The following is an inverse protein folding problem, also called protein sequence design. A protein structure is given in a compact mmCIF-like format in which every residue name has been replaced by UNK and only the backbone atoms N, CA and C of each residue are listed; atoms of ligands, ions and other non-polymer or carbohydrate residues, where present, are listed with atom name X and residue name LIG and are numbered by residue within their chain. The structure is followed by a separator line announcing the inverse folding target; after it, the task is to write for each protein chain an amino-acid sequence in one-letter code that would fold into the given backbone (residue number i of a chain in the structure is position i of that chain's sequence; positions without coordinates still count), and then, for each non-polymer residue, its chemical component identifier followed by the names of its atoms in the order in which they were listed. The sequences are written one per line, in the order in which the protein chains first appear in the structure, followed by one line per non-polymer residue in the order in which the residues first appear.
data_IF_736727514308
#
_entry.id   IF_736727514308
#
_cell.length_a   1.000
_cell.length_b   1.000
_cell.length_c   1.000
_cell.angle_alpha   90.00
_cell.angle_beta   90.00
_cell.angle_gamma   90.00
#
_symmetry.space_group_name_H-M   'P 1'
#
loop_
_entity.id
_entity.type
_entity.pdbx_description
1 polymer ?
#
# COMPACT_ATOMS: atom_id res chain seq x y z
N UNK A 1 13.56 14.43 -17.28
CA UNK A 1 12.46 14.34 -16.23
C UNK A 1 11.47 15.58 -15.93
N UNK A 2 10.55 15.51 -16.06
CA UNK A 2 9.74 16.81 -16.02
C UNK A 2 10.16 17.77 -14.88
N UNK A 3 10.34 19.24 -14.95
CA UNK A 3 10.26 20.03 -14.18
C UNK A 3 9.73 19.78 -12.22
N UNK A 4 8.66 19.46 -12.69
CA UNK A 4 6.96 19.42 -11.70
C UNK A 4 7.84 18.21 -10.22
N UNK A 5 8.80 17.52 -11.16
CA UNK A 5 9.52 16.30 -10.38
C UNK A 5 10.53 16.77 -9.29
N UNK A 6 10.63 18.64 -9.32
CA UNK A 6 11.96 18.68 -8.15
C UNK A 6 11.23 19.52 -7.47
N UNK A 7 9.53 19.88 -7.15
CA UNK A 7 9.20 20.28 -6.35
C UNK A 7 8.62 19.89 -5.07
N UNK A 8 8.78 19.80 -3.85
CA UNK A 8 7.68 19.47 -3.14
C UNK A 8 6.35 19.64 -2.95
N UNK A 9 5.59 20.96 -3.26
CA UNK A 9 4.78 21.06 -3.71
C UNK A 9 3.94 20.66 -4.74
N UNK A 10 2.61 19.85 -4.82
CA UNK A 10 1.84 19.58 -6.02
C UNK A 10 2.41 20.76 -6.96
N UNK A 11 2.50 20.62 -8.41
CA UNK A 11 2.01 21.97 -9.57
C UNK A 11 2.12 21.14 -10.72
N UNK A 12 2.10 22.24 -11.77
CA UNK A 12 1.67 21.71 -12.92
C UNK A 12 0.70 20.42 -13.34
N UNK A 13 1.75 19.75 -14.31
CA UNK A 13 1.14 18.65 -14.24
C UNK A 13 0.59 17.54 -13.09
N UNK A 14 0.91 17.48 -12.61
CA UNK A 14 0.52 16.25 -11.20
C UNK A 14 -0.64 17.02 -10.77
N UNK A 15 -1.38 18.20 -10.30
CA UNK A 15 -2.23 19.00 -9.77
C UNK A 15 -3.29 18.27 -10.54
N UNK A 16 -3.08 18.04 -11.79
CA UNK A 16 -4.50 17.69 -12.25
C UNK A 16 -4.68 16.32 -12.34
N UNK A 17 -3.84 15.70 -11.77
CA UNK A 17 -3.99 14.18 -11.17
C UNK A 17 -4.88 13.91 -9.67
N UNK A 18 -4.76 14.95 -8.88
CA UNK A 18 -4.83 15.08 -7.79
C UNK A 18 -6.08 14.61 -7.57
N UNK A 19 -7.25 14.99 -8.01
CA UNK A 19 -8.86 14.63 -7.80
C UNK A 19 -8.52 13.23 -7.82
N UNK A 20 -8.15 12.69 -9.18
CA UNK A 20 -8.67 11.43 -9.73
C UNK A 20 -7.89 10.82 -8.81
N UNK A 21 -6.60 10.93 -8.03
CA UNK A 21 -5.54 10.02 -7.36
C UNK A 21 -6.32 10.22 -6.13
N UNK A 22 -7.27 10.95 -5.56
CA UNK A 22 -8.03 10.92 -4.33
C UNK A 22 -8.73 10.35 -3.64
N UNK A 23 -9.97 10.43 -4.99
CA UNK A 23 -11.07 9.61 -5.59
C UNK A 23 -10.82 8.14 -5.49
N UNK A 24 -10.17 7.57 -5.63
CA UNK A 24 -9.32 6.18 -6.15
C UNK A 24 -8.32 5.99 -4.60
N UNK A 25 -8.27 6.65 -3.99
CA UNK A 25 -7.74 6.07 -2.86
C UNK A 25 -8.33 5.21 -1.87
N UNK A 26 -7.68 4.00 -1.66
CA UNK A 26 -8.24 3.01 -1.10
C UNK A 26 -8.29 3.24 0.26
N UNK A 27 -6.85 3.95 1.13
CA UNK A 27 -6.72 4.38 2.48
C UNK A 27 -8.00 5.28 2.87
N UNK A 28 -8.46 6.04 2.23
CA UNK A 28 -9.06 7.14 2.71
C UNK A 28 -10.67 7.02 2.39
N UNK A 29 -11.26 6.65 1.26
CA UNK A 29 -12.27 6.26 0.66
C UNK A 29 -12.75 5.06 1.04
N UNK A 30 -12.50 4.14 1.59
CA UNK A 30 -12.74 2.23 1.83
C UNK A 30 -12.27 2.11 3.02
N UNK A 31 -13.01 1.60 3.97
CA UNK A 31 -12.63 1.20 5.44
C UNK A 31 -13.74 -0.10 4.87
N UNK A 32 -12.47 -1.39 5.46
CA UNK A 32 -13.27 -2.67 5.22
C UNK A 32 -14.04 -3.24 6.97
N UNK A 33 -15.13 -3.88 6.90
CA UNK A 33 -15.19 -4.39 8.01
C UNK A 33 -14.42 -4.89 9.24
N UNK A 34 -14.17 -4.50 10.17
CA UNK A 34 -13.86 -5.67 11.38
C UNK A 34 -13.66 -7.08 11.02
N UNK A 35 -14.51 -7.84 10.47
CA UNK A 35 -15.17 -9.07 10.31
C UNK A 35 -13.80 -9.49 9.04
N UNK A 36 -13.21 -8.70 8.46
CA UNK A 36 -12.42 -8.83 7.42
C UNK A 36 -10.99 -8.85 7.77
N UNK A 37 -10.25 -9.56 7.76
CA UNK A 37 -8.71 -10.25 8.40
C UNK A 37 -7.66 -9.57 7.35
N UNK A 38 -7.30 -8.71 6.98
CA UNK A 38 -6.29 -8.18 6.14
C UNK A 38 -4.73 -8.52 6.80
N UNK A 39 -4.04 -9.29 5.99
CA UNK A 39 -2.53 -9.01 5.59
C UNK A 39 -2.25 -8.08 5.02
N UNK A 40 -1.37 -7.00 5.14
CA UNK A 40 -0.49 -6.45 4.42
C UNK A 40 0.89 -6.67 4.42
N UNK A 41 1.28 -7.26 3.44
CA UNK A 41 2.86 -6.97 3.02
C UNK A 41 3.71 -6.20 1.95
N UNK A 42 4.62 -5.83 2.61
CA UNK A 42 5.13 -4.71 1.52
C UNK A 42 6.72 -4.73 2.27
N UNK A 43 7.98 -4.87 1.22
CA UNK A 43 9.20 -4.49 1.62
C UNK A 43 9.64 -2.73 1.88
N UNK A 44 10.67 -2.93 3.00
CA UNK A 44 11.57 -1.56 2.68
C UNK A 44 12.58 -1.02 1.11
N UNK A 45 12.85 -2.28 1.11
CA UNK A 45 13.69 -2.44 -0.09
C UNK A 45 12.87 -2.16 -1.26
N UNK A 46 11.70 -2.19 -1.84
CA UNK A 46 10.91 -2.09 -2.94
C UNK A 46 11.18 -0.74 -3.70
N UNK A 47 11.54 -1.11 -4.87
CA UNK A 47 12.17 -0.40 -5.54
C UNK A 47 11.26 0.12 -6.81
N UNK A 48 9.83 -0.07 -6.86
CA UNK A 48 8.74 0.51 -7.82
C UNK A 48 8.10 1.50 -6.86
N UNK A 49 7.50 0.81 -5.66
CA UNK A 49 6.82 1.21 -5.14
C UNK A 49 6.91 1.74 -3.60
N UNK A 50 6.91 3.07 -3.22
CA UNK A 50 7.21 3.59 -1.46
C UNK A 50 6.26 2.63 -0.33
N UNK A 51 7.37 2.42 0.70
CA UNK A 51 6.86 1.45 1.56
C UNK A 51 5.59 2.53 2.69
N UNK A 52 5.77 4.00 1.92
CA UNK A 52 4.90 5.10 2.81
C UNK A 52 3.68 4.41 2.86
N UNK A 53 3.14 4.11 1.07
CA UNK A 53 2.03 4.07 1.07
C UNK A 53 1.63 2.96 1.72
N UNK A 54 2.15 1.66 1.90
CA UNK A 54 1.86 0.53 2.60
C UNK A 54 2.00 0.76 4.74
N UNK A 55 2.95 1.59 4.85
CA UNK A 55 2.56 2.34 6.39
C UNK A 55 1.59 2.88 6.51
N UNK A 56 0.83 3.85 5.70
CA UNK A 56 -0.22 4.68 5.29
C UNK A 56 -1.24 3.95 5.87
N UNK A 57 -1.43 3.36 5.04
CA UNK A 57 -2.83 2.23 4.78
C UNK A 57 -2.81 1.54 6.12
N UNK A 58 -1.57 0.99 6.69
CA UNK A 58 -1.77 0.26 8.12
C UNK A 58 -1.98 1.44 9.49
N UNK A 59 -1.50 2.29 9.30
CA UNK A 59 -1.94 3.22 10.47
C UNK A 59 -3.21 3.63 9.94
N UNK A 60 -3.91 4.13 8.93
CA UNK A 60 -4.83 4.56 8.86
C UNK A 60 -6.49 3.34 9.49
N UNK A 61 -5.91 2.54 8.70
CA UNK A 61 -7.07 1.29 9.02
C UNK A 61 -7.02 0.99 10.69
N UNK A 62 -5.77 0.65 10.84
CA UNK A 62 -5.42 0.51 12.23
C UNK A 62 -6.27 1.58 13.39
N UNK A 63 -6.45 2.83 13.04
CA UNK A 63 -6.60 3.93 13.82
C UNK A 63 -8.73 4.20 13.70
N UNK A 64 -8.71 3.31 12.36
CA UNK A 64 -10.14 2.67 12.18
C UNK A 64 -10.88 1.57 12.70
N UNK A 65 -9.83 0.79 13.51
CA UNK A 65 -10.37 -0.15 14.25
C UNK A 65 -10.63 -1.78 13.00
N UNK A 66 -9.93 -1.22 11.94
CA UNK A 66 -10.26 -2.28 10.81
C UNK A 66 -8.89 -3.96 11.43
N UNK A 67 -9.43 -5.04 11.08
CA UNK A 67 -8.15 -6.10 11.58
C UNK A 67 -7.67 -6.29 10.47
N UNK A 68 -6.66 -5.40 10.64
CA UNK A 68 -5.26 -5.36 9.86
C UNK A 68 -3.95 -5.52 10.34
N UNK A 69 -3.23 -6.89 9.87
CA UNK A 69 -1.36 -6.76 10.36
C UNK A 69 -0.90 -6.41 9.21
N UNK A 70 -0.07 -6.14 9.54
CA UNK A 70 1.65 -5.61 8.75
C UNK A 70 2.56 -6.68 8.91
N UNK A 71 3.23 -7.03 7.71
CA UNK A 71 4.32 -7.98 7.85
C UNK A 71 5.46 -7.04 6.77
N UNK A 72 6.50 -6.42 7.82
CA UNK A 72 7.65 -6.18 6.65
C UNK A 72 8.63 -6.67 6.30
N UNK A 73 8.93 -7.01 5.07
CA UNK A 73 9.95 -7.60 4.74
C UNK A 73 11.34 -7.25 3.92
N UNK A 74 11.77 -8.28 3.62
CA UNK A 74 13.19 -7.34 2.91
C UNK A 74 13.28 -8.12 1.33
N UNK A 75 13.89 -7.66 0.72
CA UNK A 75 13.91 -7.54 -0.59
C UNK A 75 13.30 -6.88 -1.47
N UNK A 76 13.71 -6.63 -3.14
CA UNK A 76 12.84 -5.93 -4.22
C UNK A 76 11.30 -6.34 -4.14
N UNK A 77 10.94 -5.33 -4.90
CA UNK A 77 9.41 -5.60 -5.11
C UNK A 77 8.90 -6.35 -5.66
N UNK A 78 9.26 -7.80 -6.81
CA UNK A 78 9.52 -8.66 -6.87
C UNK A 78 9.59 -9.89 -6.07
N UNK A 79 10.70 -9.50 -5.00
CA UNK A 79 10.95 -10.97 -4.53
C UNK A 79 9.70 -10.63 -3.08
N UNK A 80 8.96 -9.60 -2.85
CA UNK A 80 8.01 -8.76 -1.92
C UNK A 80 6.87 -9.70 -2.31
N UNK A 81 6.70 -9.77 -3.57
CA UNK A 81 5.43 -10.26 -4.28
C UNK A 81 4.99 -11.58 -4.30
N UNK A 82 6.79 -12.21 -4.87
CA UNK A 82 7.00 -13.41 -4.67
C UNK A 82 6.67 -14.46 -3.37
N UNK A 83 6.83 -13.92 -2.36
CA UNK A 83 6.61 -14.02 -0.90
C UNK A 83 5.14 -14.14 -0.61
N UNK A 84 4.61 -13.08 -0.88
CA UNK A 84 3.14 -12.58 -0.99
C UNK A 84 2.31 -13.78 -1.74
N UNK A 85 2.37 -14.19 -3.00
CA UNK A 85 2.09 -15.15 -3.56
C UNK A 85 2.18 -16.08 -2.89
N UNK A 86 2.81 -16.70 -2.73
CA UNK A 86 3.33 -18.45 -1.81
C UNK A 86 2.91 -18.18 -1.02
N UNK A 87 2.71 -17.62 -0.16
CA UNK A 87 2.39 -17.15 1.25
C UNK A 87 0.56 -17.89 1.42
N UNK A 88 -0.33 -16.62 0.07
CA UNK A 88 -1.10 -16.80 -0.27
C UNK A 88 -1.93 -18.05 -0.95
N UNK A 89 -1.13 -19.01 -1.19
CA UNK A 89 -1.16 -20.59 -1.91
C UNK A 89 -1.27 -20.72 -1.33
N UNK A 90 -0.20 -20.82 -0.24
CA UNK A 90 -0.24 -21.87 0.96
C UNK A 90 -1.15 -21.90 1.91
N UNK A 91 -1.74 -20.59 2.25
CA UNK A 91 -3.24 -20.22 3.07
C UNK A 91 -3.94 -20.57 2.21
N UNK A 92 -4.54 -21.06 1.04
CA UNK A 92 -5.48 -21.40 0.42
C UNK A 92 -5.48 -23.45 0.23
N UNK A 93 -4.11 -23.19 0.24
CA UNK A 93 -3.87 -24.57 0.21
C UNK A 93 -4.37 -25.23 1.85
N UNK A 94 -3.95 -24.89 2.72
CA UNK A 94 -4.04 -25.44 4.35
C UNK A 94 -5.48 -25.64 4.79
N UNK A 95 -6.06 -24.32 4.32
CA UNK A 95 -8.10 -23.91 4.47
C UNK A 95 -8.46 -24.97 4.13
#
# INVERSE_FOLDING_TARGET
MHEDFFHQELRGGFLKLQECMELNSLVYNWSPSPRIDIRLIHSAEDNLIPVDCADLLYKVYREKGCSIQYIRTTGDHYQAGSEFMLTAMLYLLLK
#
